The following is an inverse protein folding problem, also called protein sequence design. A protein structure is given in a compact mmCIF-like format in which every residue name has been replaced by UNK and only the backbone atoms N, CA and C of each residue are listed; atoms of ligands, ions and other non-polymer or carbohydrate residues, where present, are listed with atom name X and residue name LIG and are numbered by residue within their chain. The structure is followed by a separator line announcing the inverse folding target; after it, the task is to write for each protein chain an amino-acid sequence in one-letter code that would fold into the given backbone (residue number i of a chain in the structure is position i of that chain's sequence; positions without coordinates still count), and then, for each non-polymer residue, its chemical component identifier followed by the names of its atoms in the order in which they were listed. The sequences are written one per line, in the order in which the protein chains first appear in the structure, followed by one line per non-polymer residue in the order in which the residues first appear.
data_IF_708617037036
#
_entry.id   IF_708617037036
#
_cell.length_a   1.000
_cell.length_b   1.000
_cell.length_c   1.000
_cell.angle_alpha   90.00
_cell.angle_beta   90.00
_cell.angle_gamma   90.00
#
_symmetry.space_group_name_H-M   'P 1'
#
loop_
_entity.id
_entity.type
_entity.pdbx_description
1 polymer ?
#
# COMPACT_ATOMS: atom_id res chain seq x y z
N UNK A 1 -15.62 -20.72 -9.64
CA UNK A 1 -15.73 -21.01 -8.73
C UNK A 1 -14.75 -20.54 -7.82
N UNK A 2 -14.81 -20.04 -7.27
CA UNK A 2 -14.15 -20.21 -6.34
C UNK A 2 -12.75 -19.76 -6.18
N UNK A 3 -12.38 -19.08 -6.91
CA UNK A 3 -11.04 -18.23 -6.96
C UNK A 3 -11.23 -16.79 -6.35
N UNK A 4 -10.78 -16.23 -5.08
CA UNK A 4 -10.72 -15.22 -4.36
C UNK A 4 -9.61 -14.04 -4.84
N UNK A 5 -9.58 -13.62 -5.52
CA UNK A 5 -8.38 -12.83 -5.79
C UNK A 5 -8.06 -11.65 -4.76
N UNK A 6 -7.28 -11.55 -4.10
CA UNK A 6 -7.22 -10.78 -3.06
C UNK A 6 -6.46 -9.34 -4.11
N UNK A 7 -6.80 -7.96 -3.95
CA UNK A 7 -6.66 -7.17 -4.35
C UNK A 7 -6.73 -5.67 -4.11
N UNK A 8 -6.05 -5.13 -3.41
CA UNK A 8 -6.50 -3.61 -2.84
C UNK A 8 -6.72 -2.39 -3.90
N UNK A 9 -7.73 -1.92 -3.79
CA UNK A 9 -8.39 -1.36 -4.97
C UNK A 9 -8.77 0.02 -4.63
N UNK A 10 -8.33 1.51 -5.25
CA UNK A 10 -8.79 2.53 -5.02
C UNK A 10 -7.98 2.89 -3.70
N UNK A 11 -6.58 2.35 -4.02
CA UNK A 11 -5.43 2.99 -3.38
C UNK A 11 -5.38 4.66 -3.29
N UNK A 12 -5.86 5.47 -2.51
CA UNK A 12 -5.54 7.09 -2.66
C UNK A 12 -4.22 7.75 -1.65
N UNK A 13 -3.73 8.33 -2.40
CA UNK A 13 -2.72 9.37 -1.73
C UNK A 13 -3.03 10.54 -1.38
N UNK A 14 -3.13 11.23 -0.78
CA UNK A 14 -3.33 12.54 -0.07
C UNK A 14 -1.91 13.48 0.23
N UNK A 15 -0.94 14.40 -0.26
CA UNK A 15 -0.24 14.99 -0.33
C UNK A 15 -0.04 15.85 1.03
N UNK A 16 0.53 15.80 2.19
CA UNK A 16 0.23 16.88 3.07
C UNK A 16 1.56 17.44 3.51
N UNK A 17 2.05 18.14 4.44
CA UNK A 17 2.96 18.72 4.90
C UNK A 17 3.98 17.49 5.58
N UNK A 18 4.88 17.58 4.38
CA UNK A 18 6.03 16.11 4.15
C UNK A 18 6.08 15.20 4.71
N UNK A 19 4.46 14.59 4.19
CA UNK A 19 3.89 13.83 4.39
C UNK A 19 2.89 13.35 3.62
N UNK A 20 2.66 11.76 3.48
CA UNK A 20 1.54 11.81 2.33
C UNK A 20 0.61 10.70 3.48
N UNK A 21 -1.07 10.81 3.32
CA UNK A 21 -1.51 10.16 3.73
C UNK A 21 -1.94 9.03 2.50
N UNK A 22 -2.13 7.46 2.92
CA UNK A 22 -2.83 6.55 2.16
C UNK A 22 -4.01 6.00 2.42
N UNK A 23 -4.43 5.65 1.69
CA UNK A 23 -5.84 4.95 2.11
C UNK A 23 -6.15 4.02 1.04
N UNK A 24 -7.74 2.92 1.40
CA UNK A 24 -7.44 1.96 0.61
C UNK A 24 -8.38 1.15 0.78
N UNK A 25 -9.46 0.38 0.19
CA UNK A 25 -10.84 -0.32 0.85
C UNK A 25 -10.47 -1.66 1.13
N UNK A 26 -11.16 -1.95 2.03
CA UNK A 26 -10.53 -3.65 3.02
C UNK A 26 -10.92 -4.30 1.87
N UNK A 27 -9.96 -5.37 1.91
CA UNK A 27 -10.16 -6.62 1.05
C UNK A 27 -10.62 -8.06 2.29
N UNK A 28 -11.38 -8.80 1.64
CA UNK A 28 -12.51 -9.25 2.16
C UNK A 28 -11.66 -10.60 2.42
N UNK A 29 -10.92 -11.32 3.58
CA UNK A 29 -9.98 -12.42 3.26
C UNK A 29 -8.86 -12.16 4.05
N UNK A 30 -8.19 -11.05 3.41
CA UNK A 30 -6.78 -10.37 3.83
C UNK A 30 -6.48 -10.65 5.13
N UNK A 31 -4.95 -11.33 5.40
CA UNK A 31 -4.85 -10.92 6.94
C UNK A 31 -3.95 -10.07 7.05
N UNK A 32 -3.56 -9.09 5.86
CA UNK A 32 -2.88 -7.45 6.48
C UNK A 32 -2.99 -7.28 5.21
N UNK A 33 -1.75 -6.38 4.96
CA UNK A 33 -1.95 -5.32 3.72
C UNK A 33 0.26 -5.06 3.35
N UNK A 34 0.71 -4.94 2.51
CA UNK A 34 2.06 -4.04 2.23
C UNK A 34 2.25 -3.17 1.59
N UNK A 35 2.43 -2.44 2.55
CA UNK A 35 2.46 -0.97 1.77
C UNK A 35 4.03 -0.68 1.31
N UNK A 36 4.28 -0.25 -0.12
CA UNK A 36 5.36 0.03 -0.79
C UNK A 36 5.66 1.12 -1.29
N UNK A 37 6.63 1.94 -1.06
CA UNK A 37 6.94 3.00 -1.85
C UNK A 37 8.37 3.08 -2.54
N UNK A 38 7.88 4.02 -3.63
CA UNK A 38 9.40 4.18 -4.33
C UNK A 38 9.54 5.53 -4.82
N UNK A 39 11.20 6.29 -4.68
CA UNK A 39 11.02 7.62 -4.86
C UNK A 39 10.85 8.44 -5.93
N UNK A 40 10.75 7.31 -7.39
CA UNK A 40 10.55 7.79 -8.70
C UNK A 40 9.70 6.87 -9.23
N UNK A 41 8.72 7.20 -10.22
CA UNK A 41 7.94 6.44 -11.00
C UNK A 41 8.72 5.29 -11.08
N UNK A 42 10.06 5.02 -11.82
CA UNK A 42 10.66 4.38 -12.27
C UNK A 42 12.47 3.56 -11.09
N UNK A 43 11.65 4.12 -10.32
CA UNK A 43 12.46 3.43 -8.90
C UNK A 43 12.04 1.95 -8.40
N UNK A 44 12.72 1.93 -7.55
CA UNK A 44 12.29 0.14 -6.85
C UNK A 44 11.65 0.98 -5.39
N UNK A 45 10.41 -0.33 -5.97
CA UNK A 45 9.76 -0.26 -4.67
C UNK A 45 10.16 -1.05 -3.16
N UNK A 46 10.11 -0.73 -2.08
CA UNK A 46 10.62 -0.94 -1.06
C UNK A 46 9.39 -1.37 0.13
N UNK A 47 9.23 -1.98 0.77
CA UNK A 47 8.42 -2.82 1.69
C UNK A 47 8.58 -1.60 2.88
N UNK A 48 7.85 -0.58 3.01
CA UNK A 48 8.09 0.59 4.44
C UNK A 48 7.03 0.03 5.52
N UNK A 49 6.03 -0.98 4.84
CA UNK A 49 5.62 -1.18 6.23
C UNK A 49 4.39 -2.25 6.12
N UNK A 50 4.15 -3.64 6.98
CA UNK A 50 3.52 -4.21 7.09
C UNK A 50 2.46 -4.29 7.89
N UNK A 51 1.07 -4.51 7.61
CA UNK A 51 -0.18 -4.50 8.66
C UNK A 51 -0.79 -5.60 8.74
N UNK A 52 -1.30 -5.96 10.53
CA UNK A 52 -1.69 -7.56 10.88
C UNK A 52 -3.24 -6.77 10.49
N UNK A 53 -4.19 -7.96 9.91
CA UNK A 53 -5.62 -8.19 10.36
C UNK A 53 -6.12 -7.44 9.08
N UNK A 54 -7.15 -7.02 8.85
CA UNK A 54 -7.97 -6.26 7.20
C UNK A 54 -8.36 -5.03 7.24
N UNK A 55 -8.30 -5.02 8.28
CA UNK A 55 -9.41 -2.99 8.77
C UNK A 55 -8.32 -2.06 9.30
N UNK A 56 -6.87 -2.20 9.02
CA UNK A 56 -5.64 -1.63 9.20
C UNK A 56 -6.50 -0.59 7.09
N UNK A 57 -6.84 -0.12 7.40
CA UNK A 57 -7.48 1.13 6.22
C UNK A 57 -6.02 2.18 5.49
N UNK A 58 -5.83 2.55 6.39
CA UNK A 58 -5.06 3.76 6.11
C UNK A 58 -3.47 3.63 7.05
N UNK A 59 -2.80 4.57 6.11
CA UNK A 59 -1.35 4.92 6.32
C UNK A 59 -0.78 5.94 5.97
N UNK A 60 -0.08 6.80 7.30
CA UNK A 60 0.52 7.62 7.31
C UNK A 60 2.32 8.01 6.94
N UNK A 61 2.81 8.65 5.73
CA UNK A 61 4.43 7.89 5.32
C UNK A 61 4.36 9.21 5.55
N UNK A 62 5.24 9.29 6.65
CA UNK A 62 5.96 10.69 7.24
C UNK A 62 7.37 11.02 7.25
N UNK A 63 8.39 11.95 7.02
CA UNK A 63 9.60 12.45 6.92
C UNK A 63 9.80 12.02 6.03
N UNK A 64 8.91 13.04 4.64
CA UNK A 64 9.32 13.33 3.26
C UNK A 64 9.90 14.34 3.25
N UNK A 65 11.23 13.90 1.98
CA UNK A 65 11.60 15.52 1.75
C UNK A 65 10.46 16.48 1.39
N UNK A 66 10.34 17.58 1.02
CA UNK A 66 9.55 18.43 0.70
C UNK A 66 9.74 18.82 -0.97
N UNK A 67 8.53 18.74 -1.13
CA UNK A 67 8.96 18.80 -2.89
C UNK A 67 8.94 17.72 -3.66
N UNK A 68 9.44 16.20 -2.56
CA UNK A 68 9.94 14.79 -3.35
C UNK A 68 8.85 14.48 -4.16
N UNK A 69 8.51 13.48 -5.50
CA UNK A 69 7.71 12.81 -5.64
C UNK A 69 7.70 11.53 -5.54
N UNK A 70 7.04 11.06 -4.28
CA UNK A 70 6.76 9.23 -4.29
C UNK A 70 5.63 8.83 -4.69
N UNK A 71 5.74 7.20 -5.17
CA UNK A 71 5.07 6.53 -5.69
C UNK A 71 4.74 5.48 -4.82
N UNK A 72 2.92 4.91 -4.70
CA UNK A 72 2.74 4.01 -3.59
C UNK A 72 2.01 3.18 -4.36
N UNK A 73 2.37 1.84 -3.90
CA UNK A 73 1.30 1.20 -4.25
C UNK A 73 1.07 0.25 -2.88
N UNK A 74 0.11 -1.16 -2.61
CA UNK A 74 -0.57 -1.73 -1.64
C UNK A 74 -0.70 -3.11 -2.10
N UNK A 75 -0.70 -3.92 -1.63
CA UNK A 75 -0.98 -5.21 -1.50
C UNK A 75 -1.43 -6.19 -0.65
N UNK A 76 -2.46 -6.66 -0.67
CA UNK A 76 -2.64 -7.67 0.39
C UNK A 76 -2.30 -8.76 0.58
N UNK A 77 -1.96 -9.15 1.66
CA UNK A 77 -2.05 -10.99 1.57
C UNK A 77 -2.85 -11.98 2.96
N UNK A 78 -2.53 -13.19 2.55
CA UNK A 78 -3.26 -13.52 3.52
C UNK A 78 -2.41 -15.25 3.81
N UNK A 79 -2.09 -15.36 5.07
CA UNK A 79 -1.98 -16.33 5.61
C UNK A 79 -2.51 -17.71 5.77
N UNK A 80 -2.23 -19.00 4.73
CA UNK A 80 -2.93 -20.20 4.61
C UNK A 80 -1.89 -21.04 4.98
N UNK A 81 -1.62 -21.58 6.86
CA UNK A 81 -0.98 -22.61 7.20
C UNK A 81 0.41 -21.53 7.28
N UNK A 82 1.50 -22.44 6.66
CA UNK A 82 3.20 -21.59 7.46
C UNK A 82 3.16 -20.67 5.95
N UNK A 83 2.20 -20.84 4.72
CA UNK A 83 2.26 -19.89 3.95
C UNK A 83 1.86 -18.77 3.85
N UNK A 84 2.45 -17.65 3.41
CA UNK A 84 1.96 -16.19 3.12
C UNK A 84 1.57 -16.30 1.69
N UNK A 85 0.10 -15.90 1.20
CA UNK A 85 0.09 -15.94 -0.07
C UNK A 85 0.08 -14.28 -0.62
N UNK A 86 0.61 -13.78 -1.67
CA UNK A 86 0.17 -12.34 -1.33
C UNK A 86 -0.57 -11.92 -2.86
N UNK A 87 -1.19 -10.79 -2.59
CA UNK A 87 -2.35 -10.83 -3.95
C UNK A 87 -1.20 -9.66 -4.88
N UNK A 88 -2.03 -9.60 -6.25
CA UNK A 88 -1.28 -8.58 -7.15
C UNK A 88 -1.25 -7.12 -6.22
N UNK A 89 -0.15 -5.89 -6.93
CA UNK A 89 -0.40 -4.87 -6.36
C UNK A 89 -1.60 -4.17 -6.49
N UNK A 90 -2.26 -3.13 -5.86
CA UNK A 90 -2.92 -2.14 -6.68
C UNK A 90 -2.50 -1.28 -7.18
N UNK A 91 -3.37 -0.64 -7.60
CA UNK A 91 -3.07 0.53 -8.71
C UNK A 91 -1.98 1.31 -8.25
N UNK A 92 -1.03 1.96 -9.12
CA UNK A 92 -0.15 2.85 -8.03
C UNK A 92 -0.43 4.96 -8.17
N UNK A 93 0.23 4.59 -7.50
CA UNK A 93 -0.15 6.45 -6.72
C UNK A 93 0.66 7.05 -6.66
N UNK A 94 1.19 8.41 -7.47
CA UNK A 94 1.94 9.45 -7.27
C UNK A 94 1.75 10.12 -6.96
N UNK A 95 2.67 10.75 -5.74
CA UNK A 95 1.84 12.07 -4.90
C UNK A 95 3.50 12.55 -4.52
N UNK A 96 2.87 14.03 -4.98
CA UNK A 96 4.43 15.06 -4.36
C UNK A 96 4.67 15.69 -3.11
N UNK A 97 4.89 15.46 -2.00
CA UNK A 97 5.40 15.56 -0.73
C UNK A 97 4.96 17.44 -0.48
N UNK A 98 4.58 18.18 0.07
CA UNK A 98 4.91 19.26 0.17
C UNK A 98 5.14 19.86 1.33
#
# INVERSE_FOLDING_TARGET
SGRTTLRVTKLKGKAEKRKVRLCWKKVRGANGYIICRANRKSGRYKIIKTTKGNSKLKYTDSRLKKGGTYCYKVKAYRAVSSKRIKSVYSNTVKVKAR
#
